data_IF_243804466241
#
_entry.id   IF_243804466241
#
_cell.length_a   1.000
_cell.length_b   1.000
_cell.length_c   1.000
_cell.angle_alpha   90.00
_cell.angle_beta   90.00
_cell.angle_gamma   90.00
#
_symmetry.space_group_name_H-M   'P 1'
#
loop_
_entity.id
_entity.type
_entity.pdbx_description
1 polymer ?
#
# COMPACT_ATOMS: atom_id res chain seq x y z
N UNK A 1 1.95 -9.80 -5.83
CA UNK A 1 2.23 -8.07 -4.72
C UNK A 1 1.22 -7.95 -4.42
N UNK A 2 0.95 -7.09 -3.09
CA UNK A 2 0.15 -6.50 -3.06
C UNK A 2 0.40 -5.07 -2.27
N UNK A 3 -0.65 -3.99 -2.52
CA UNK A 3 -0.30 -2.68 -2.02
C UNK A 3 -2.39 -2.74 -1.51
N UNK A 4 -1.92 -1.48 0.02
CA UNK A 4 -3.01 -1.08 0.37
C UNK A 4 -3.16 0.24 0.39
N UNK A 5 -3.89 0.94 -0.09
CA UNK A 5 -4.20 2.45 0.62
C UNK A 5 -5.20 2.68 1.53
N UNK A 6 -4.55 3.16 2.74
CA UNK A 6 -5.68 3.83 3.91
C UNK A 6 -5.60 4.71 3.46
N UNK A 7 -7.42 5.11 4.32
CA UNK A 7 -7.92 6.24 3.89
C UNK A 7 -8.32 6.70 5.02
N UNK A 8 -8.91 8.18 5.16
CA UNK A 8 -8.93 8.92 6.33
C UNK A 8 -10.00 10.38 5.57
N UNK A 9 -11.03 10.32 6.01
CA UNK A 9 -11.75 11.57 6.13
C UNK A 9 -11.51 11.95 4.19
N UNK A 10 -12.00 11.61 3.58
CA UNK A 10 -11.26 12.42 2.09
C UNK A 10 -10.12 12.53 1.43
N UNK A 11 -8.88 11.50 1.68
CA UNK A 11 -7.68 11.66 2.39
C UNK A 11 -6.91 10.11 2.27
N UNK A 12 -5.58 10.32 1.32
CA UNK A 12 -5.04 9.02 1.50
C UNK A 12 -3.95 8.99 1.96
N UNK A 13 -2.95 7.90 2.25
CA UNK A 13 -1.72 7.98 3.02
C UNK A 13 -0.91 7.58 2.22
N UNK A 14 0.18 8.26 1.51
CA UNK A 14 0.74 7.70 0.57
C UNK A 14 2.63 7.86 0.86
N UNK A 15 2.92 6.93 0.47
CA UNK A 15 4.43 6.43 0.95
C UNK A 15 5.59 7.57 -0.58
N UNK A 16 6.14 8.09 -0.01
CA UNK A 16 7.70 8.22 -0.92
C UNK A 16 8.65 7.53 -0.10
N UNK A 17 8.92 6.48 -1.34
CA UNK A 17 10.05 5.78 -1.25
C UNK A 17 11.67 6.13 -1.75
N UNK A 18 12.14 6.18 -0.59
CA UNK A 18 13.36 6.67 -0.51
C UNK A 18 15.10 5.66 -0.29
N UNK A 19 15.50 5.26 -1.30
CA UNK A 19 16.54 4.55 -0.71
C UNK A 19 15.97 2.55 -1.43
N UNK A 20 15.34 2.79 -2.38
CA UNK A 20 14.69 1.51 -2.76
C UNK A 20 15.56 1.06 -4.05
N UNK A 21 15.59 -0.15 -4.21
CA UNK A 21 16.15 -0.75 -5.37
C UNK A 21 15.27 -0.55 -6.40
N UNK A 22 14.28 -0.62 -6.62
CA UNK A 22 13.08 -1.46 -7.28
C UNK A 22 12.38 0.17 -8.09
N UNK A 23 11.86 0.42 -7.05
CA UNK A 23 10.93 2.14 -7.28
C UNK A 23 11.54 2.78 -6.06
N UNK A 24 12.08 3.86 -6.81
CA UNK A 24 13.19 5.17 -5.96
C UNK A 24 12.16 6.36 -6.35
N UNK A 25 11.91 7.36 -5.18
CA UNK A 25 11.82 8.52 -5.14
C UNK A 25 10.59 8.84 -6.13
N UNK A 26 9.46 7.92 -5.94
CA UNK A 26 8.05 7.99 -5.92
C UNK A 26 7.10 7.65 -5.01
N UNK A 27 5.82 8.04 -5.34
CA UNK A 27 4.53 8.21 -4.27
C UNK A 27 4.03 6.99 -4.85
N UNK A 28 3.51 5.96 -3.61
CA UNK A 28 3.06 4.58 -3.89
C UNK A 28 2.08 4.75 -2.89
N UNK A 29 1.09 3.15 -2.84
CA UNK A 29 0.02 3.03 -1.61
C UNK A 29 1.07 3.07 -0.69
N UNK A 30 0.03 3.03 0.88
CA UNK A 30 0.08 3.33 2.08
C UNK A 30 1.59 1.98 2.82
N UNK A 31 1.24 0.70 2.04
CA UNK A 31 2.12 -0.27 2.63
C UNK A 31 2.03 -1.10 1.26
N UNK A 32 2.98 -2.13 1.52
CA UNK A 32 2.57 -3.48 0.58
C UNK A 32 3.70 -4.36 -0.06
N UNK A 33 4.15 -5.23 -0.88
CA UNK A 33 4.89 -5.83 -0.86
C UNK A 33 4.74 -7.33 -1.10
N UNK A 34 5.79 -8.20 -1.19
CA UNK A 34 6.04 -9.47 -2.61
C UNK A 34 5.14 -10.42 -1.42
N UNK A 35 4.47 -11.50 -1.99
CA UNK A 35 4.04 -12.82 -1.24
C UNK A 35 5.23 -13.47 -0.71
N UNK A 36 4.87 -14.22 0.54
CA UNK A 36 5.72 -15.19 1.15
C UNK A 36 5.28 -16.32 0.64
N UNK A 37 5.62 -17.49 0.29
CA UNK A 37 5.42 -19.31 0.10
C UNK A 37 3.87 -19.42 0.29
N UNK A 38 4.20 -19.20 1.92
CA UNK A 38 2.90 -19.70 2.85
C UNK A 38 1.80 -18.69 2.32
N UNK A 39 1.71 -17.66 1.29
CA UNK A 39 0.74 -16.78 1.12
C UNK A 39 0.11 -16.61 0.06
N UNK A 40 0.72 -17.40 -1.10
CA UNK A 40 0.52 -17.93 -2.18
C UNK A 40 -1.36 -17.97 -2.25
N UNK A 41 -2.27 -17.53 -2.90
CA UNK A 41 -3.68 -17.78 -2.99
C UNK A 41 -4.37 -17.15 -1.56
N UNK A 42 -3.50 -16.09 -0.87
CA UNK A 42 -3.75 -15.56 0.16
C UNK A 42 -3.53 -13.94 0.44
N UNK A 43 -4.17 -13.02 -0.93
CA UNK A 43 -3.96 -11.70 -0.80
C UNK A 43 -4.01 -10.95 0.19
N UNK A 44 -4.99 -11.12 1.17
CA UNK A 44 -5.21 -10.99 2.05
C UNK A 44 -4.53 -10.82 3.13
N UNK A 45 -3.93 -12.46 3.70
CA UNK A 45 -2.54 -12.43 4.59
C UNK A 45 -1.80 -11.82 4.09
N UNK A 46 -1.13 -11.45 3.23
CA UNK A 46 0.04 -10.79 2.27
C UNK A 46 -0.21 -9.12 2.61
N UNK A 47 -1.17 -8.64 2.37
CA UNK A 47 -1.23 -7.32 2.68
C UNK A 47 -1.02 -7.10 3.94
N UNK A 48 -1.64 -7.36 4.76
CA UNK A 48 -1.85 -7.63 6.42
C UNK A 48 -0.74 -7.64 7.08
N UNK A 49 0.45 -8.46 6.55
CA UNK A 49 1.57 -8.82 6.72
C UNK A 49 2.55 -7.87 6.97
N UNK A 50 2.49 -7.22 5.74
CA UNK A 50 3.07 -6.28 4.73
C UNK A 50 2.31 -4.67 5.79
N UNK A 51 1.28 -4.25 5.69
CA UNK A 51 0.89 -3.75 7.08
C UNK A 51 1.55 -3.55 8.23
N UNK A 52 1.51 -4.28 8.84
CA UNK A 52 2.46 -4.28 10.42
C UNK A 52 3.59 -4.41 10.13
N UNK A 53 4.52 -5.13 9.02
CA UNK A 53 6.11 -4.64 9.29
C UNK A 53 6.09 -3.62 8.81
N UNK A 54 5.70 -2.82 7.92
CA UNK A 54 5.44 -1.35 7.27
C UNK A 54 5.51 -0.27 8.27
N UNK A 55 4.11 -0.44 8.72
CA UNK A 55 3.05 0.89 9.55
C UNK A 55 3.11 0.06 11.05
N UNK A 56 3.37 -0.67 11.24
CA UNK A 56 3.14 -1.42 12.65
C UNK A 56 1.49 -1.40 12.89
N UNK A 57 0.68 -1.33 12.04
CA UNK A 57 -0.95 -1.31 12.55
C UNK A 57 -1.93 -3.36 11.89
N UNK A 58 -2.19 -2.81 12.65
CA UNK A 58 -3.15 -4.66 12.08
C UNK A 58 -4.23 -4.51 11.71
N UNK A 59 -4.57 -5.90 11.80
CA UNK A 59 -6.08 -5.71 11.39
C UNK A 59 -7.16 -4.73 12.12
N UNK A 60 -7.07 -5.03 13.53
CA UNK A 60 -7.79 -3.76 14.50
C UNK A 60 -7.81 -2.80 14.29
N UNK A 61 -7.26 -2.22 13.47
CA UNK A 61 -6.39 -0.49 13.30
C UNK A 61 -7.06 -0.59 11.96
N UNK A 62 -7.86 -0.81 11.69
CA UNK A 62 -8.24 -0.75 9.57
C UNK A 62 -9.91 -0.99 10.14
N UNK A 63 -10.76 -0.76 9.16
CA UNK A 63 -12.11 -1.24 8.66
C UNK A 63 -12.20 -1.16 7.07
N UNK A 64 -13.22 -1.71 6.81
CA UNK A 64 -13.83 -1.87 5.66
C UNK A 64 -12.37 -2.69 4.51
N UNK A 65 -11.36 -3.50 4.65
CA UNK A 65 -10.52 -3.58 4.18
C UNK A 65 -11.10 -4.14 2.50
N UNK A 66 -10.88 -3.59 1.51
CA UNK A 66 -11.55 -4.33 0.17
C UNK A 66 -10.46 -4.34 -0.96
N UNK A 67 -10.70 -5.16 -1.33
CA UNK A 67 -9.49 -5.90 -2.56
C UNK A 67 -10.60 -4.96 -3.87
N UNK A 68 -9.72 -3.70 -4.33
CA UNK A 68 -10.68 -3.35 -5.63
C UNK A 68 -10.21 -3.22 -6.94
N UNK A 69 -9.46 -3.89 -6.76
CA UNK A 69 -8.87 -4.30 -8.29
C UNK A 69 -7.16 -4.76 -8.66
N UNK A 70 -7.02 -5.77 -9.08
CA UNK A 70 -5.65 -6.01 -9.35
C UNK A 70 -5.08 -5.82 -11.27
N UNK A 71 -4.00 -5.95 -11.09
CA UNK A 71 -3.45 -5.69 -12.47
C UNK A 71 -2.78 -6.47 -13.07
N UNK A 72 -2.40 -6.85 -13.89
CA UNK A 72 -1.34 -8.06 -14.63
C UNK A 72 -0.49 -7.06 -15.59
N UNK A 73 0.49 -7.20 -15.35
CA UNK A 73 1.77 -6.70 -16.40
C UNK A 73 2.95 -7.78 -16.65
N UNK A 74 3.03 -7.58 -18.14
CA UNK A 74 4.54 -8.50 -18.52
C UNK A 74 5.39 -7.73 -18.33
N UNK A 75 6.60 -7.78 -17.39
CA UNK A 75 7.65 -7.42 -17.57
C UNK A 75 9.24 -8.20 -17.59
N UNK A 76 10.14 -8.33 -18.67
CA UNK A 76 11.00 -9.14 -18.85
C UNK A 76 10.21 -10.75 -19.19
N UNK A 77 9.23 -10.76 -20.23
CA UNK A 77 8.97 -12.21 -20.15
C UNK A 77 7.84 -12.76 -19.05
N UNK A 78 8.09 -12.05 -17.91
CA UNK A 78 6.73 -12.90 -16.90
C UNK A 78 5.98 -12.24 -16.46
N UNK A 79 4.70 -12.59 -16.46
CA UNK A 79 3.37 -11.83 -16.01
C UNK A 79 3.00 -11.81 -14.45
N UNK A 80 3.30 -10.43 -13.53
CA UNK A 80 3.44 -10.20 -12.62
C UNK A 80 1.70 -9.68 -12.43
N UNK A 81 1.31 -9.73 -11.32
CA UNK A 81 -0.10 -9.85 -10.58
C UNK A 81 0.22 -9.43 -9.14
N UNK A 82 -0.55 -7.38 -9.22
CA UNK A 82 -0.40 -6.27 -8.36
C UNK A 82 -2.13 -6.63 -8.00
N UNK A 83 -2.03 -6.84 -6.49
CA UNK A 83 -3.50 -6.75 -5.50
C UNK A 83 -3.07 -5.85 -4.94
N UNK A 84 -4.43 -4.63 -5.48
CA UNK A 84 -5.04 -3.50 -4.88
C UNK A 84 -5.84 -3.05 -3.63
N UNK A 85 -5.47 -3.00 -2.61
CA UNK A 85 -6.28 -2.78 -1.34
C UNK A 85 -6.89 -1.49 -0.93
N UNK A 86 -7.84 -1.27 -0.49
CA UNK A 86 -8.30 -0.10 0.31
C UNK A 86 -8.82 -0.23 1.43
N UNK A 87 -8.55 0.52 2.67
CA UNK A 87 -8.95 0.01 3.79
C UNK A 87 -9.09 2.00 4.62
N UNK A 88 -9.89 1.97 5.16
CA UNK A 88 -10.04 2.86 6.38
C UNK A 88 -9.63 2.82 7.38
N UNK A 89 -8.39 3.88 8.34
CA UNK A 89 -8.13 3.93 9.39
C UNK A 89 -9.20 4.21 10.66
N UNK A 90 -9.26 3.47 11.54
CA UNK A 90 -9.78 3.21 12.67
C UNK A 90 -9.23 5.53 13.54
N UNK A 91 -10.88 5.65 13.72
CA UNK A 91 -10.28 6.88 14.80
C UNK A 91 -9.25 6.68 15.86
N UNK A 92 -8.98 5.95 16.24
CA UNK A 92 -8.45 5.43 17.28
C UNK A 92 -6.47 5.65 16.90
N UNK A 93 -6.23 5.38 15.96
CA UNK A 93 -5.18 5.38 15.21
C UNK A 93 -4.41 6.93 14.34
N UNK A 94 -3.50 7.33 15.12
CA UNK A 94 -3.31 8.81 15.30
C UNK A 94 -2.45 9.21 13.14
N UNK A 95 -2.54 10.35 13.02
CA UNK A 95 -2.35 10.32 11.44
C UNK A 95 -0.60 10.74 11.11
N UNK A 96 -0.21 10.66 12.49
CA UNK A 96 1.58 10.64 12.14
C UNK A 96 2.02 9.06 12.00
N UNK A 97 1.98 8.93 11.11
CA UNK A 97 2.58 7.32 10.91
C UNK A 97 3.88 7.65 10.42
N UNK A 98 5.14 6.54 10.70
CA UNK A 98 6.38 6.10 10.24
C UNK A 98 6.66 4.81 9.79
N UNK A 99 6.81 4.70 8.29
CA UNK A 99 7.34 3.42 7.92
C UNK A 99 8.74 3.23 7.74
N UNK A 100 9.51 2.10 7.41
CA UNK A 100 10.67 2.19 7.27
C UNK A 100 11.02 2.26 6.04
N UNK A 101 10.51 2.31 5.42
CA UNK A 101 10.09 2.26 3.84
C UNK A 101 10.22 3.45 3.05
N UNK A 102 10.27 4.73 3.90
CA UNK A 102 10.03 6.29 3.32
C UNK A 102 9.29 6.76 4.62
N UNK A 103 8.60 8.45 3.52
CA UNK A 103 8.01 8.97 4.17
C UNK A 103 6.80 8.92 4.14
N UNK A 104 5.99 9.12 4.72
CA UNK A 104 4.30 8.93 4.74
C UNK A 104 3.39 10.32 5.15
N UNK A 105 2.94 10.46 3.83
CA UNK A 105 2.50 11.75 3.52
C UNK A 105 0.77 11.66 3.41
N UNK A 106 -0.24 12.33 4.09
CA UNK A 106 -1.43 12.44 3.37
C UNK A 106 -1.89 13.54 2.28
N UNK A 107 -2.68 12.91 1.51
CA UNK A 107 -3.15 13.62 0.52
C UNK A 107 -4.70 13.80 0.02
N UNK A 108 -5.18 14.85 0.12
CA UNK A 108 -6.59 14.73 -0.28
C UNK A 108 -6.59 14.11 -1.93
N UNK A 109 -7.95 13.60 -1.86
CA UNK A 109 -7.98 12.42 -3.23
C UNK A 109 -7.58 13.18 -4.45
N UNK A 110 -8.31 14.48 -4.89
CA UNK A 110 -8.14 15.52 -6.41
C UNK A 110 -6.41 15.75 -6.28
N UNK A 111 -5.91 15.99 -4.89
CA UNK A 111 -4.03 15.88 -5.44
C UNK A 111 -3.42 14.55 -5.47
N UNK A 112 -3.96 13.53 -6.04
CA UNK A 112 -3.66 12.19 -5.88
C UNK A 112 -3.01 12.10 -7.31
N UNK A 113 -3.89 12.86 -7.95
CA UNK A 113 -3.63 12.91 -9.62
C UNK A 113 -2.51 13.71 -10.16
N UNK A 114 -1.93 14.47 -9.49
CA UNK A 114 -0.98 15.44 -9.90
C UNK A 114 0.35 14.84 -9.10
N UNK A 115 0.33 13.63 -8.92
CA UNK A 115 1.22 12.61 -8.35
C UNK A 115 1.92 12.07 -9.21
N UNK A 116 3.18 11.91 -9.53
CA UNK A 116 4.07 10.84 -10.29
C UNK A 116 3.74 9.64 -9.60
N UNK A 117 2.85 8.52 -10.04
CA UNK A 117 2.67 6.96 -9.40
C UNK A 117 3.51 5.64 -10.17
N UNK A 118 3.95 5.13 -10.09
CA UNK A 118 4.44 4.25 -10.81
C UNK A 118 3.12 2.98 -11.05
N UNK A 119 2.62 2.46 -12.10
CA UNK A 119 2.06 1.81 -12.46
C UNK A 119 2.63 -0.21 -12.06
N UNK A 120 2.05 -0.71 -11.05
CA UNK A 120 2.81 -1.76 -10.91
C UNK A 120 2.23 -2.98 -11.14
#
# INVERSE_FOLDING_TARGET
MTSVYLLREEKVLLLYRQGGRVVNNVWTGSAGGHFESYELNDAKACVLRELYEELGLGEEDIEDLALRYVTLRRIKGEIRQNYYFFANMKEHVGDDLVSNEGICKWFPFNAMLSLEMPIR
#
